data_IF_685143599804
#
_entry.id   IF_685143599804
#
_cell.length_a   1.000
_cell.length_b   1.000
_cell.length_c   1.000
_cell.angle_alpha   90.00
_cell.angle_beta   90.00
_cell.angle_gamma   90.00
#
_symmetry.space_group_name_H-M   'P 1'
#
loop_
_entity.id
_entity.type
_entity.pdbx_description
1 polymer ?
#
# COMPACT_ATOMS: atom_id res chain seq x y z
N UNK A 1 -5.38 61.64 33.69
CA UNK A 1 -4.81 61.70 35.03
C UNK A 1 -4.21 60.28 35.22
N UNK A 2 -3.35 60.09 34.68
CA UNK A 2 -1.94 60.33 35.59
C UNK A 2 -1.19 60.03 36.53
N UNK A 3 -0.78 59.00 36.78
CA UNK A 3 0.59 58.68 38.13
C UNK A 3 0.94 56.77 37.85
N UNK A 4 1.73 56.30 37.68
CA UNK A 4 3.03 56.79 37.31
C UNK A 4 3.68 56.51 38.85
N UNK A 5 4.41 54.76 39.18
CA UNK A 5 5.91 54.96 39.62
C UNK A 5 5.74 53.51 40.37
N UNK A 6 7.03 52.82 40.63
CA UNK A 6 8.68 53.39 39.56
C UNK A 6 9.66 52.19 40.31
N UNK A 7 10.37 51.56 39.35
CA UNK A 7 11.18 51.11 39.37
C UNK A 7 12.09 50.14 40.67
N UNK A 8 12.66 49.26 40.06
CA UNK A 8 14.27 48.38 40.39
C UNK A 8 14.41 46.82 39.66
N UNK A 9 15.06 47.15 38.34
CA UNK A 9 16.73 47.48 37.92
C UNK A 9 17.35 46.21 39.07
N UNK A 10 18.61 45.71 37.95
CA UNK A 10 19.97 44.57 38.09
C UNK A 10 19.13 43.19 38.00
N UNK A 11 20.24 42.82 37.65
CA UNK A 11 21.59 42.43 36.91
C UNK A 11 21.78 41.05 36.86
N UNK A 12 22.54 40.44 36.15
CA UNK A 12 23.21 39.30 36.17
C UNK A 12 22.26 37.75 36.45
N UNK A 13 22.57 36.33 35.65
CA UNK A 13 23.78 36.17 35.08
C UNK A 13 23.81 34.59 35.55
N UNK A 14 23.29 33.83 34.99
CA UNK A 14 23.47 32.19 34.74
C UNK A 14 23.37 31.39 33.78
N UNK A 15 24.17 31.11 32.78
CA UNK A 15 23.10 30.04 32.15
C UNK A 15 23.12 29.17 32.36
N UNK A 16 21.62 28.71 32.10
CA UNK A 16 21.12 27.89 32.12
C UNK A 16 21.72 26.71 31.27
N UNK A 17 22.87 25.82 31.79
CA UNK A 17 23.39 24.64 30.86
C UNK A 17 21.79 23.34 30.99
N UNK A 18 20.87 23.94 29.79
CA UNK A 18 20.10 22.36 29.88
C UNK A 18 21.22 21.28 29.73
N UNK A 19 20.55 20.23 30.49
CA UNK A 19 21.26 18.88 30.27
C UNK A 19 20.84 18.55 28.64
N UNK A 20 22.23 18.58 27.66
CA UNK A 20 22.08 17.82 26.64
C UNK A 20 21.52 16.39 26.96
N UNK A 21 20.44 16.20 27.06
CA UNK A 21 20.26 14.53 27.38
C UNK A 21 21.07 13.97 25.82
N UNK A 22 22.05 12.69 26.09
CA UNK A 22 22.66 12.03 24.86
C UNK A 22 21.29 11.68 24.33
N UNK A 23 21.71 11.91 22.89
CA UNK A 23 21.18 11.20 22.06
C UNK A 23 21.44 10.15 21.86
N UNK A 24 21.45 9.05 22.81
CA UNK A 24 21.39 7.62 22.52
C UNK A 24 20.90 7.05 20.82
N UNK A 25 22.04 7.27 20.09
CA UNK A 25 21.43 7.06 18.97
C UNK A 25 21.19 5.25 19.05
N UNK A 26 19.66 5.48 18.63
CA UNK A 26 18.82 4.47 18.91
C UNK A 26 19.64 3.15 17.93
N UNK A 27 20.38 1.98 18.21
CA UNK A 27 21.39 1.15 18.08
C UNK A 27 20.45 0.51 16.63
N UNK A 28 21.02 0.74 15.50
CA UNK A 28 20.09 -0.05 14.23
C UNK A 28 19.65 -1.86 14.40
N UNK A 29 20.12 -2.26 15.59
CA UNK A 29 20.20 -3.53 16.37
C UNK A 29 18.77 -3.60 17.15
N UNK A 30 19.00 -2.63 18.30
CA UNK A 30 17.25 -2.10 18.61
C UNK A 30 16.14 -2.20 17.80
N UNK A 31 16.11 -1.53 16.79
CA UNK A 31 15.01 -1.10 15.89
C UNK A 31 14.98 -2.47 15.42
N UNK A 32 16.03 -3.16 14.43
CA UNK A 32 15.58 -4.25 13.82
C UNK A 32 15.27 -5.19 14.93
N UNK A 33 15.68 -5.38 16.24
CA UNK A 33 14.87 -6.15 17.50
C UNK A 33 12.99 -5.77 17.77
N UNK A 34 13.08 -4.57 17.73
CA UNK A 34 11.27 -4.50 17.82
C UNK A 34 10.73 -4.32 16.54
N UNK A 35 11.33 -4.49 15.81
CA UNK A 35 10.49 -4.52 14.23
C UNK A 35 9.85 -6.26 14.61
N UNK A 36 11.33 -6.85 14.50
CA UNK A 36 11.11 -8.59 14.88
C UNK A 36 10.29 -8.73 15.65
N UNK A 37 10.21 -8.33 17.17
CA UNK A 37 9.45 -8.47 18.03
C UNK A 37 7.77 -8.08 17.95
N UNK A 38 7.85 -6.84 16.84
CA UNK A 38 6.05 -6.64 16.71
C UNK A 38 5.47 -7.73 16.02
N UNK A 39 6.75 -8.45 14.80
CA UNK A 39 6.32 -9.30 13.75
C UNK A 39 5.78 -10.97 14.34
N UNK A 40 6.74 -10.81 15.53
CA UNK A 40 6.23 -11.99 16.65
C UNK A 40 5.17 -12.02 17.19
N UNK A 41 4.68 -11.20 17.57
CA UNK A 41 3.50 -10.58 18.36
C UNK A 41 2.07 -10.31 17.62
N UNK A 42 2.28 -10.10 16.69
CA UNK A 42 1.51 -10.13 15.82
C UNK A 42 1.65 -11.19 14.19
N UNK A 43 1.58 -12.34 14.52
CA UNK A 43 1.98 -13.18 13.43
C UNK A 43 0.77 -12.90 12.40
N UNK A 44 0.38 -11.89 12.05
CA UNK A 44 -0.48 -11.81 10.81
C UNK A 44 -0.17 -12.91 9.49
N UNK A 45 -0.97 -13.38 9.28
CA UNK A 45 -1.12 -13.66 7.75
C UNK A 45 -0.82 -13.13 7.37
N UNK A 46 -0.68 -12.12 6.69
CA UNK A 46 -0.37 -10.58 5.77
C UNK A 46 1.10 -11.30 5.29
N UNK A 47 0.69 -11.59 3.86
CA UNK A 47 1.45 -11.75 2.75
C UNK A 47 2.74 -10.80 2.85
N UNK A 48 4.13 -10.97 3.25
CA UNK A 48 4.99 -10.49 2.69
C UNK A 48 4.87 -9.81 1.64
N UNK A 49 3.83 -8.57 1.17
CA UNK A 49 4.51 -7.68 0.24
C UNK A 49 5.60 -7.63 -0.16
N UNK A 50 6.24 -7.98 -1.29
CA UNK A 50 7.66 -8.05 -1.50
C UNK A 50 7.63 -6.49 -2.59
N UNK A 51 8.79 -6.52 -2.99
CA UNK A 51 9.06 -4.87 -3.28
C UNK A 51 8.62 -4.97 -4.98
N UNK A 52 8.66 -6.08 -5.76
CA UNK A 52 7.97 -6.68 -6.65
C UNK A 52 6.52 -6.28 -7.23
N UNK A 53 5.63 -6.76 -5.45
CA UNK A 53 4.42 -6.90 -5.95
C UNK A 53 3.91 -5.32 -5.42
N UNK A 54 5.06 -4.23 -5.65
CA UNK A 54 4.55 -3.02 -5.20
C UNK A 54 4.52 -1.91 -6.44
N UNK A 55 2.99 -1.20 -6.58
CA UNK A 55 3.35 -0.52 -7.85
C UNK A 55 4.13 0.66 -7.28
N UNK A 56 4.59 1.03 -8.61
CA UNK A 56 5.98 2.55 -8.84
C UNK A 56 5.04 3.62 -7.99
N UNK A 57 6.14 4.43 -7.52
CA UNK A 57 5.16 5.88 -6.77
C UNK A 57 5.09 6.63 -7.66
N UNK A 58 5.39 5.84 -9.24
CA UNK A 58 5.26 7.17 -10.43
C UNK A 58 3.57 7.08 -10.62
N UNK A 59 3.37 5.75 -10.84
CA UNK A 59 1.65 5.63 -10.93
C UNK A 59 0.82 6.22 -10.17
N UNK A 60 1.33 6.07 -8.53
CA UNK A 60 0.62 7.64 -7.65
C UNK A 60 -0.16 8.72 -7.91
N UNK A 61 0.63 9.17 -9.58
CA UNK A 61 0.41 10.31 -9.78
C UNK A 61 -0.74 10.44 -10.82
N UNK A 62 -1.28 9.27 -10.98
CA UNK A 62 -2.56 9.31 -11.45
C UNK A 62 -3.68 9.42 -10.92
N UNK A 63 -4.49 10.85 -11.20
CA UNK A 63 -5.38 11.69 -10.85
C UNK A 63 -6.96 10.47 -10.37
N UNK A 64 -7.27 9.53 -11.09
CA UNK A 64 -8.36 8.48 -11.17
C UNK A 64 -7.94 7.94 -9.80
N UNK A 65 -7.05 7.30 -9.68
CA UNK A 65 -6.28 6.42 -8.71
C UNK A 65 -5.97 7.18 -7.41
N UNK A 66 -5.35 8.09 -7.27
CA UNK A 66 -5.66 9.51 -6.01
C UNK A 66 -7.26 10.30 -5.72
N UNK A 67 -7.96 9.89 -6.82
CA UNK A 67 -9.29 10.35 -6.44
C UNK A 67 -10.13 8.76 -5.84
N UNK A 68 -9.89 7.96 -6.32
CA UNK A 68 -10.71 6.22 -6.12
C UNK A 68 -10.62 6.25 -4.83
N UNK A 69 -12.21 6.37 -3.82
CA UNK A 69 -12.22 5.60 -2.99
C UNK A 69 -12.69 4.02 -2.53
N UNK A 70 -11.83 3.23 -1.73
CA UNK A 70 -12.05 1.84 -1.58
C UNK A 70 -13.42 1.63 -1.12
N UNK A 71 -13.95 0.49 -1.73
CA UNK A 71 -15.55 0.13 -0.91
C UNK A 71 -15.87 -1.53 -0.69
N UNK A 72 -16.15 -1.84 0.07
CA UNK A 72 -16.07 -2.98 0.20
C UNK A 72 -17.03 -3.88 -1.11
N UNK A 73 -17.91 -3.15 -1.47
CA UNK A 73 -18.46 -4.07 -2.95
C UNK A 73 -17.56 -4.52 -4.14
N UNK A 74 -16.85 -2.99 -4.62
CA UNK A 74 -16.12 -2.57 -5.45
C UNK A 74 -14.22 -3.95 -4.83
N UNK A 75 -14.28 -3.95 -4.03
CA UNK A 75 -13.34 -5.07 -3.17
C UNK A 75 -13.43 -6.38 -3.42
N UNK A 76 -14.92 -6.45 -3.47
CA UNK A 76 -15.27 -8.23 -3.62
C UNK A 76 -15.30 -8.45 -5.50
N UNK A 77 -15.56 -7.28 -6.13
CA UNK A 77 -15.38 -7.74 -7.47
C UNK A 77 -13.92 -7.44 -7.78
N UNK A 78 -13.48 -6.66 -7.25
CA UNK A 78 -11.89 -7.02 -7.68
C UNK A 78 -11.25 -8.78 -7.48
N UNK A 79 -11.57 -8.85 -6.19
CA UNK A 79 -10.61 -10.14 -5.82
C UNK A 79 -11.53 -11.39 -6.41
N UNK A 80 -12.88 -11.21 -6.85
CA UNK A 80 -13.41 -12.26 -7.82
C UNK A 80 -12.89 -12.37 -8.81
N UNK A 81 -12.54 -10.74 -9.55
CA UNK A 81 -11.87 -10.76 -11.05
C UNK A 81 -10.47 -11.60 -10.68
N UNK A 82 -9.57 -10.93 -10.01
CA UNK A 82 -8.07 -11.27 -9.69
C UNK A 82 -8.50 -12.95 -9.43
N UNK A 83 -8.77 -13.65 -8.24
CA UNK A 83 -9.11 -15.02 -8.59
C UNK A 83 -9.65 -15.80 -9.77
N UNK A 84 -10.35 -15.21 -10.86
CA UNK A 84 -10.35 -15.78 -11.97
C UNK A 84 -9.13 -15.86 -13.01
N UNK A 85 -8.63 -14.67 -13.07
CA UNK A 85 -7.42 -14.43 -13.79
C UNK A 85 -6.26 -15.14 -13.08
N UNK A 86 -6.09 -15.46 -12.17
CA UNK A 86 -5.16 -16.43 -11.40
C UNK A 86 -5.11 -18.04 -11.40
N UNK A 87 -6.65 -18.47 -11.53
CA UNK A 87 -7.17 -20.05 -11.92
C UNK A 87 -6.74 -20.19 -13.07
N UNK A 88 -6.89 -19.05 -14.69
CA UNK A 88 -6.12 -19.11 -15.96
C UNK A 88 -5.07 -19.38 -15.78
N UNK A 89 -4.00 -18.41 -14.87
CA UNK A 89 -2.56 -18.40 -14.92
C UNK A 89 -2.44 -19.91 -14.53
N UNK A 90 -2.84 -20.47 -13.39
CA UNK A 90 -2.75 -21.83 -12.86
C UNK A 90 -2.14 -22.88 -13.62
N UNK A 91 -4.02 -22.75 -14.77
CA UNK A 91 -4.06 -23.32 -15.65
C UNK A 91 -2.85 -23.21 -17.48
N UNK A 92 -2.64 -21.69 -17.38
CA UNK A 92 -1.46 -21.64 -18.33
C UNK A 92 -0.33 -21.36 -18.13
N UNK A 93 1.08 -21.54 -18.18
CA UNK A 93 2.06 -21.73 -17.90
C UNK A 93 2.48 -20.68 -18.84
N UNK A 94 2.30 -20.89 -20.31
CA UNK A 94 2.62 -19.60 -21.08
C UNK A 94 1.75 -18.49 -20.92
N UNK A 95 0.18 -18.33 -20.30
CA UNK A 95 -0.23 -17.02 -19.95
C UNK A 95 0.54 -16.78 -18.05
N UNK A 96 1.04 -17.51 -18.10
CA UNK A 96 1.40 -17.60 -15.87
C UNK A 96 3.50 -16.26 -17.06
N UNK A 97 4.03 -17.22 -17.74
CA UNK A 97 5.04 -16.66 -18.35
C UNK A 97 4.73 -14.79 -18.78
N UNK A 98 4.13 -15.19 -19.49
CA UNK A 98 3.56 -13.45 -20.73
C UNK A 98 3.76 -12.11 -18.62
N UNK A 99 2.19 -12.85 -18.33
CA UNK A 99 1.42 -11.86 -17.08
C UNK A 99 2.86 -11.48 -16.54
N UNK A 100 4.31 -12.84 -16.31
CA UNK A 100 5.25 -12.38 -15.00
C UNK A 100 6.09 -11.22 -15.67
N UNK A 101 6.19 -11.51 -17.31
CA UNK A 101 7.27 -10.62 -17.82
C UNK A 101 6.37 -9.63 -17.79
N UNK A 102 5.67 -9.16 -18.03
CA UNK A 102 4.66 -8.13 -18.25
C UNK A 102 4.62 -7.39 -16.52
N UNK A 103 4.07 -8.42 -15.91
CA UNK A 103 3.64 -7.40 -14.49
C UNK A 103 5.09 -7.31 -13.72
N UNK A 104 6.03 -8.01 -14.15
CA UNK A 104 7.52 -8.17 -13.38
C UNK A 104 8.21 -7.06 -13.57
N UNK A 105 8.16 -6.26 -14.88
CA UNK A 105 9.14 -5.48 -15.72
C UNK A 105 8.09 -3.99 -14.80
N UNK A 106 7.30 -3.74 -14.30
CA UNK A 106 6.32 -2.59 -13.50
C UNK A 106 7.10 -1.40 -12.96
N UNK A 107 7.91 -0.75 -13.83
CA UNK A 107 8.17 0.54 -14.52
C UNK A 107 7.45 1.73 -15.53
N UNK A 108 6.38 0.86 -15.78
CA UNK A 108 5.48 1.32 -16.47
C UNK A 108 3.82 1.65 -15.76
N UNK A 109 3.65 2.67 -16.06
CA UNK A 109 2.46 3.84 -15.35
C UNK A 109 0.73 2.86 -15.89
N UNK A 110 -0.12 3.31 -14.95
CA UNK A 110 -0.92 2.84 -15.38
C UNK A 110 -1.86 2.56 -16.44
N UNK A 111 -1.47 3.17 -17.45
CA UNK A 111 -1.89 2.74 -18.86
C UNK A 111 -0.85 1.86 -19.36
N UNK A 112 0.00 1.18 -19.00
CA UNK A 112 0.95 0.37 -19.38
C UNK A 112 0.32 -1.24 -18.88
N UNK A 113 0.18 -1.03 -17.94
CA UNK A 113 -0.59 -1.83 -16.98
C UNK A 113 -2.04 -2.47 -17.49
N UNK A 114 -2.55 -1.36 -17.80
CA UNK A 114 -3.91 -1.57 -18.67
C UNK A 114 -4.17 -2.27 -19.84
N UNK A 115 -3.12 -1.89 -20.73
CA UNK A 115 -2.63 -2.18 -22.41
C UNK A 115 -2.14 -3.89 -22.04
N UNK A 116 -1.22 -4.16 -21.07
CA UNK A 116 -1.00 -5.81 -20.84
C UNK A 116 -1.95 -6.69 -20.19
N UNK A 117 -2.72 -5.93 -19.36
CA UNK A 117 -4.14 -6.84 -19.35
C UNK A 117 -4.88 -7.19 -20.58
N UNK A 118 -5.13 -5.82 -21.50
CA UNK A 118 -6.19 -5.90 -22.27
C UNK A 118 -5.96 -6.65 -23.22
N UNK A 119 -4.72 -6.99 -23.64
CA UNK A 119 -3.67 -7.66 -24.74
C UNK A 119 -4.33 -9.48 -24.38
N UNK A 120 -4.24 -9.76 -23.31
CA UNK A 120 -4.42 -11.01 -22.97
C UNK A 120 -5.80 -11.36 -23.41
N UNK A 121 -6.12 -12.16 -23.85
CA UNK A 121 -8.07 -12.45 -24.16
C UNK A 121 -8.45 -13.17 -22.84
N UNK A 122 -7.46 -13.97 -21.94
CA UNK A 122 -8.48 -14.40 -20.95
C UNK A 122 -8.42 -13.64 -19.88
N UNK A 123 -7.78 -12.87 -19.95
CA UNK A 123 -7.61 -11.56 -18.66
C UNK A 123 -8.95 -10.63 -18.71
N UNK A 124 -8.57 -10.38 -20.05
CA UNK A 124 -10.08 -9.44 -20.53
C UNK A 124 -11.13 -10.15 -20.26
N UNK A 125 -11.45 -11.28 -20.69
CA UNK A 125 -12.60 -11.88 -20.54
C UNK A 125 -12.97 -12.22 -18.82
N UNK A 126 -12.02 -12.63 -18.31
CA UNK A 126 -12.32 -12.73 -16.71
C UNK A 126 -12.25 -11.22 -16.58
N UNK A 127 -12.40 -10.33 -16.38
CA UNK A 127 -12.48 -8.93 -15.78
C UNK A 127 -13.96 -8.63 -16.38
N UNK A 128 -14.08 -8.84 -17.67
CA UNK A 128 -15.49 -8.69 -18.50
C UNK A 128 -16.61 -9.00 -17.87
N UNK A 129 -15.87 -10.83 -17.08
CA UNK A 129 -17.08 -11.16 -16.64
C UNK A 129 -17.26 -10.98 -15.31
N UNK A 130 -16.53 -10.08 -14.52
CA UNK A 130 -16.84 -9.16 -13.29
C UNK A 130 -17.18 -8.10 -13.13
N UNK A 131 -17.77 -7.94 -14.68
CA UNK A 131 -18.48 -6.27 -14.79
C UNK A 131 -18.03 -5.47 -14.30
N UNK A 132 -16.56 -5.37 -14.66
CA UNK A 132 -15.43 -4.22 -14.48
C UNK A 132 -14.81 -4.46 -16.39
N UNK A 133 -14.21 -2.77 -16.47
CA UNK A 133 -13.96 -2.33 -17.27
C UNK A 133 -11.86 -2.19 -17.03
N UNK A 134 -11.19 -3.21 -17.78
CA UNK A 134 -9.83 -3.25 -17.91
C UNK A 134 -9.26 -1.58 -17.08
N UNK A 135 -9.68 -0.53 -17.24
CA UNK A 135 -9.65 0.80 -16.53
C UNK A 135 -9.92 0.68 -15.40
N UNK A 136 -11.05 0.29 -14.76
CA UNK A 136 -11.39 0.53 -13.33
C UNK A 136 -11.00 -0.51 -12.41
N UNK A 137 -10.58 -2.21 -13.40
CA UNK A 137 -9.84 -2.92 -12.20
C UNK A 137 -8.52 -2.48 -12.14
N UNK A 138 -7.77 -1.74 -12.92
CA UNK A 138 -6.44 -1.62 -12.84
C UNK A 138 -6.08 -0.02 -12.06
N UNK A 139 -6.93 0.59 -12.07
CA UNK A 139 -6.97 1.67 -11.35
C UNK A 139 -7.50 1.65 -9.61
N UNK A 140 -8.54 0.04 -9.38
CA UNK A 140 -8.98 -0.42 -8.26
C UNK A 140 -7.58 -0.84 -7.67
N UNK A 141 -6.71 -1.78 -8.27
CA UNK A 141 -5.79 -2.88 -7.96
C UNK A 141 -4.63 -1.62 -7.20
N UNK A 142 -4.45 -0.56 -8.53
CA UNK A 142 -3.43 0.04 -7.89
C UNK A 142 -3.41 0.67 -6.99
N UNK A 143 -4.80 1.93 -6.60
CA UNK A 143 -5.12 2.14 -5.14
C UNK A 143 -4.97 1.21 -4.39
N UNK A 144 -5.79 0.26 -3.92
CA UNK A 144 -5.76 -1.23 -3.13
C UNK A 144 -4.25 -1.46 -2.68
N UNK A 145 -3.19 -1.39 -3.53
CA UNK A 145 -1.83 -1.98 -3.66
C UNK A 145 -0.98 -0.96 -3.04
N UNK A 146 -1.28 0.60 -3.32
CA UNK A 146 -0.98 1.85 -2.86
C UNK A 146 -1.19 1.67 -1.23
N UNK A 147 -2.76 1.14 -0.81
CA UNK A 147 -2.93 1.54 0.60
C UNK A 147 -2.38 0.40 1.12
N UNK A 148 -2.30 -0.79 0.75
CA UNK A 148 -1.42 -1.98 1.67
C UNK A 148 0.01 -1.73 1.41
N UNK A 149 1.14 -0.96 0.53
CA UNK A 149 2.11 -0.89 0.30
C UNK A 149 2.70 0.25 1.79
N UNK A 150 1.63 1.36 1.94
CA UNK A 150 1.81 2.05 3.11
C UNK A 150 1.50 1.10 4.53
N UNK A 151 0.51 0.47 4.57
CA UNK A 151 0.31 -0.13 5.50
C UNK A 151 1.33 -1.27 6.31
N UNK A 152 2.19 -1.74 4.56
CA UNK A 152 2.93 -2.45 5.30
C UNK A 152 4.56 -1.76 5.80
N UNK A 153 4.49 -0.75 5.50
CA UNK A 153 5.78 0.44 5.52
C UNK A 153 6.77 0.14 4.02
N UNK A 154 5.94 -0.01 3.42
CA UNK A 154 7.17 -0.37 1.64
C UNK A 154 6.69 0.91 0.73
N UNK A 155 5.45 1.81 1.16
CA UNK A 155 5.97 3.00 0.39
C UNK A 155 5.67 3.94 1.79
N UNK A 156 6.21 5.02 1.34
CA UNK A 156 6.48 6.33 2.48
C UNK A 156 4.87 6.57 2.92
N UNK A 157 4.79 6.50 4.31
CA UNK A 157 3.60 7.23 4.79
C UNK A 157 3.47 8.29 4.45
N UNK A 158 4.26 9.06 3.91
CA UNK A 158 3.55 10.69 3.32
C UNK A 158 3.00 10.86 2.15
N UNK A 159 2.73 9.03 1.28
CA UNK A 159 1.95 9.49 0.24
C UNK A 159 0.40 9.29 0.99
N UNK A 160 0.47 8.83 2.19
CA UNK A 160 -1.44 8.81 2.56
C UNK A 160 -1.60 10.53 2.21
N UNK A 161 -0.84 11.52 2.24
CA UNK A 161 -1.21 12.96 2.26
C UNK A 161 -2.17 13.23 0.72
N UNK A 162 -2.12 12.02 0.04
CA UNK A 162 -2.23 12.61 -1.65
C UNK A 162 -3.85 12.14 -1.18
N UNK A 163 -5.00 12.44 -1.88
CA UNK A 163 -6.00 12.15 -2.79
C UNK A 163 -6.68 11.17 -1.47
N UNK A 164 -7.29 10.44 -1.96
CA UNK A 164 -8.07 9.47 -0.93
C UNK A 164 -7.17 8.11 -0.88
N UNK A 165 -6.00 8.28 -1.03
CA UNK A 165 -5.14 7.12 -0.47
C UNK A 165 -5.31 6.88 1.33
N UNK A 166 -5.48 7.76 1.85
CA UNK A 166 -5.38 8.56 3.44
C UNK A 166 -6.65 7.76 3.81
N UNK A 167 -8.03 7.86 2.85
CA UNK A 167 -9.23 7.76 3.15
C UNK A 167 -9.00 5.99 3.48
N UNK A 168 -8.23 5.48 2.55
CA UNK A 168 -8.29 3.84 1.74
C UNK A 168 -7.08 3.37 2.75
N UNK A 169 -5.88 3.83 2.96
CA UNK A 169 -5.55 3.57 4.33
C UNK A 169 -6.61 2.93 5.55
N UNK A 170 -7.16 3.80 5.70
CA UNK A 170 -7.80 3.71 7.20
C UNK A 170 -9.20 2.84 6.45
N UNK A 171 -9.63 2.79 5.59
CA UNK A 171 -11.07 1.78 5.33
C UNK A 171 -10.35 0.57 5.42
N UNK A 172 -8.99 0.22 4.68
CA UNK A 172 -8.24 -0.99 5.00
C UNK A 172 -8.09 -1.26 6.57
N UNK A 173 -7.87 -0.68 7.08
CA UNK A 173 -7.98 -0.62 8.78
C UNK A 173 -8.67 -1.43 9.28
N UNK A 174 -10.15 -0.73 9.22
CA UNK A 174 -11.32 -0.80 9.47
C UNK A 174 -11.94 -2.11 9.14
N UNK A 175 -11.59 -2.62 7.98
CA UNK A 175 -12.41 -3.87 7.35
C UNK A 175 -11.24 -5.15 6.79
N UNK A 176 -9.94 -5.30 7.78
CA UNK A 176 -9.21 -6.31 7.75
C UNK A 176 -9.63 -7.76 7.51
N UNK A 177 -10.68 -8.09 8.43
CA UNK A 177 -11.36 -9.27 8.99
C UNK A 177 -12.04 -9.65 6.95
N UNK A 178 -12.88 -8.61 6.81
CA UNK A 178 -14.11 -9.03 5.26
C UNK A 178 -12.29 -8.93 4.56
N UNK A 179 -11.93 -8.50 4.20
CA UNK A 179 -10.57 -8.34 3.39
C UNK A 179 -9.81 -9.65 3.48
N UNK A 180 -9.40 -9.90 4.44
CA UNK A 180 -8.49 -11.48 4.65
C UNK A 180 -9.26 -12.12 4.17
N UNK A 181 -10.65 -12.16 4.66
CA UNK A 181 -11.60 -13.74 4.10
C UNK A 181 -12.18 -13.29 1.98
N UNK A 182 -12.11 -12.16 1.80
CA UNK A 182 -11.83 -12.30 0.34
C UNK A 182 -10.59 -12.41 -0.33
N UNK A 183 -9.55 -12.05 0.40
CA UNK A 183 -8.36 -12.96 -0.45
C UNK A 183 -7.60 -13.98 -0.56
N UNK A 184 -8.39 -14.74 0.78
CA UNK A 184 -8.01 -16.01 0.91
C UNK A 184 -7.79 -17.27 -0.35
N UNK A 185 -8.48 -16.94 -0.92
CA UNK A 185 -8.56 -17.74 -2.72
C UNK A 185 -7.75 -17.68 -2.88
N UNK A 186 -7.97 -16.19 -3.36
CA UNK A 186 -6.65 -15.48 -4.12
C UNK A 186 -5.04 -15.64 -4.00
N UNK A 187 -4.70 -15.48 -2.38
CA UNK A 187 -3.65 -16.00 -2.23
C UNK A 187 -3.39 -17.39 -2.11
N UNK A 188 -4.01 -18.17 -2.24
CA UNK A 188 -3.63 -19.89 -2.16
C UNK A 188 -3.40 -20.10 -3.58
N UNK A 189 -4.26 -19.22 -4.67
CA UNK A 189 -3.53 -19.32 -6.06
C UNK A 189 -2.18 -18.88 -6.10
N UNK A 190 -2.11 -17.68 -5.38
CA UNK A 190 -0.79 -17.15 -5.84
C UNK A 190 0.37 -18.13 -5.45
N UNK A 191 0.03 -18.45 -4.46
CA UNK A 191 1.05 -19.02 -3.89
C UNK A 191 1.34 -20.76 -4.42
N UNK A 192 0.68 -21.04 -5.27
CA UNK A 192 0.67 -22.17 -6.49
C UNK A 192 1.78 -21.79 -7.67
N UNK A 193 1.22 -20.79 -8.12
CA UNK A 193 1.82 -20.50 -8.70
C UNK A 193 3.40 -20.17 -8.28
N UNK A 194 3.75 -19.88 -7.20
CA UNK A 194 5.31 -19.08 -7.08
C UNK A 194 6.02 -20.30 -6.77
N UNK A 195 5.30 -21.81 -6.81
CA UNK A 195 6.38 -22.71 -6.53
C UNK A 195 6.54 -23.69 -8.17
#
# INVERSE_FOLDING_TARGET
MSRTSFIGLLMAGAAVCAPAAPVRGQSLGDVAKRTEEQRREHPGTSRVFTNADLVDVTSLNNKEVLGLELTLPMLDKYFGIRTAILREMVKSPDLTRRMRAEVGARTAGVADVERDYASEPAVAEAIGAGHMTTHEYVVTEVAFMAAVGILAGKIPATAAANGAIGTNVEFLKRHEREIEAMHREASTLEDRLSR
#
